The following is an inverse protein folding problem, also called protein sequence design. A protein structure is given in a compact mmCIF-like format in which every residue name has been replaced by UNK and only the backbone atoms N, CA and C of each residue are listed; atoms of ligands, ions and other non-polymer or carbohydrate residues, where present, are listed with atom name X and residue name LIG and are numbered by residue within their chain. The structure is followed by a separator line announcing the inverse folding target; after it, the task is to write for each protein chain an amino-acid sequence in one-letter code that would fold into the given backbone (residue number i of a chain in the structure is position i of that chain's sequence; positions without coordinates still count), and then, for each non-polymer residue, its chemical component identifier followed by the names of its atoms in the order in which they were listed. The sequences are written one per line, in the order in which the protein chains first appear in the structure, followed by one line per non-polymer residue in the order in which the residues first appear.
data_IF_630626542891
#
_entry.id   IF_630626542891
#
_cell.length_a   1.000
_cell.length_b   1.000
_cell.length_c   1.000
_cell.angle_alpha   90.00
_cell.angle_beta   90.00
_cell.angle_gamma   90.00
#
_symmetry.space_group_name_H-M   'P 1'
#
loop_
_entity.id
_entity.type
_entity.pdbx_description
1 polymer ?
#
# COMPACT_ATOMS: atom_id res chain seq x y z
N UNK A 1 14.33 -2.77 -19.97
CA UNK A 1 14.70 -1.03 -19.30
C UNK A 1 14.14 -0.99 -17.83
N UNK A 2 14.18 -0.41 -17.32
CA UNK A 2 14.03 0.03 -15.76
C UNK A 2 13.17 1.36 -15.50
N UNK A 3 11.92 1.28 -15.45
CA UNK A 3 11.36 1.97 -15.06
C UNK A 3 10.77 2.39 -13.64
N UNK A 4 11.53 3.37 -12.77
CA UNK A 4 11.62 4.03 -11.23
C UNK A 4 10.25 4.60 -10.79
N UNK A 5 9.11 4.11 -10.13
CA UNK A 5 7.93 4.46 -9.68
C UNK A 5 7.67 5.97 -8.28
N UNK A 6 9.33 4.80 -7.42
CA UNK A 6 9.08 5.14 -6.22
C UNK A 6 10.57 5.08 -5.66
N UNK A 7 11.40 6.43 -5.15
CA UNK A 7 12.29 6.38 -5.11
C UNK A 7 12.38 6.25 -3.46
N UNK A 8 11.47 6.61 -2.27
CA UNK A 8 11.21 6.97 -0.93
C UNK A 8 10.66 5.87 -0.98
N UNK A 9 10.03 4.38 -1.20
CA UNK A 9 9.86 3.06 -0.93
C UNK A 9 10.72 2.27 0.11
N UNK A 10 10.79 2.11 1.43
CA UNK A 10 11.65 1.46 2.01
C UNK A 10 10.91 0.45 3.13
N UNK A 11 11.42 -0.99 3.24
CA UNK A 11 11.24 -1.83 3.50
C UNK A 11 9.67 -2.92 3.21
N UNK A 12 10.01 -2.40 1.94
CA UNK A 12 8.39 -3.30 1.09
C UNK A 12 8.49 -4.39 1.40
N UNK A 13 7.29 -5.45 1.66
CA UNK A 13 7.31 -6.30 2.23
C UNK A 13 6.00 -7.73 2.16
N UNK A 14 4.98 -6.68 1.25
CA UNK A 14 3.72 -7.44 0.54
C UNK A 14 3.65 -6.64 -0.85
N UNK A 15 2.99 -7.28 -1.77
CA UNK A 15 2.53 -6.63 -2.90
C UNK A 15 1.34 -7.31 -3.55
N UNK A 16 0.51 -6.34 -4.02
CA UNK A 16 -0.68 -7.04 -5.04
C UNK A 16 -1.06 -5.56 -5.90
N UNK A 17 -2.15 -6.30 -6.35
CA UNK A 17 -2.61 -5.55 -7.38
C UNK A 17 -4.30 -5.58 -7.47
N UNK A 18 -4.87 -4.53 -7.36
CA UNK A 18 -5.96 -4.41 -8.08
C UNK A 18 -6.97 -2.97 -8.17
N UNK A 19 -8.08 -3.23 -9.11
CA UNK A 19 -8.87 -2.01 -9.38
C UNK A 19 -9.76 -1.58 -8.23
N UNK A 20 -8.94 -0.72 -7.12
CA UNK A 20 -9.27 -0.42 -5.78
C UNK A 20 -10.21 1.19 -5.84
N UNK A 21 -10.25 1.70 -7.00
CA UNK A 21 -11.09 3.50 -6.97
C UNK A 21 -12.07 2.92 -8.42
N UNK A 22 -12.14 1.95 -8.71
CA UNK A 22 -13.25 1.10 -9.84
C UNK A 22 -13.17 1.85 -11.34
N UNK A 23 -11.53 2.39 -11.64
CA UNK A 23 -11.56 3.24 -12.70
C UNK A 23 -11.25 2.22 -14.21
N UNK A 24 -10.95 1.12 -13.67
CA UNK A 24 -10.93 0.30 -14.95
C UNK A 24 -9.11 -0.30 -15.03
N UNK A 25 -8.32 0.23 -14.32
CA UNK A 25 -7.13 0.17 -14.11
C UNK A 25 -6.69 -0.30 -12.50
N UNK A 26 -5.61 -1.16 -12.52
CA UNK A 26 -5.42 -1.76 -11.30
C UNK A 26 -3.87 -0.71 -10.58
N UNK A 27 -4.65 -0.40 -9.68
CA UNK A 27 -3.20 0.35 -8.18
C UNK A 27 -2.52 -0.77 -8.16
N UNK A 28 -1.74 -0.49 -8.04
CA UNK A 28 -0.18 -1.18 -6.89
C UNK A 28 -0.19 -0.88 -5.77
N UNK A 29 -0.29 -2.32 -4.53
CA UNK A 29 -0.43 -1.98 -3.26
C UNK A 29 0.91 -2.71 -2.63
N UNK A 30 0.96 -1.70 -1.98
CA UNK A 30 2.27 -2.40 -1.30
C UNK A 30 2.46 -1.96 0.42
N UNK A 31 2.64 -3.11 0.82
CA UNK A 31 2.84 -3.32 1.99
C UNK A 31 4.32 -3.24 2.82
N UNK A 32 4.34 -2.08 3.79
CA UNK A 32 6.08 -1.58 4.47
C UNK A 32 5.70 -2.17 5.60
N UNK A 33 6.84 -2.82 6.33
CA UNK A 33 6.92 -3.29 7.66
C UNK A 33 7.50 -2.46 8.60
N UNK A 34 8.53 -1.87 8.01
CA UNK A 34 9.80 -1.34 9.38
C UNK A 34 9.11 0.41 9.44
N UNK A 35 9.29 0.67 10.62
CA UNK A 35 9.58 2.23 11.05
C UNK A 35 10.66 3.04 10.68
N UNK A 36 10.82 4.28 9.83
CA UNK A 36 12.33 5.23 9.67
C UNK A 36 12.52 4.84 11.61
N UNK A 37 14.02 5.13 11.73
CA UNK A 37 14.55 5.43 12.89
C UNK A 37 15.45 6.79 12.99
N UNK A 38 14.45 7.79 13.48
CA UNK A 38 15.33 8.99 13.48
C UNK A 38 16.55 9.02 14.61
N UNK A 39 16.80 8.03 15.62
CA UNK A 39 18.02 7.81 16.00
C UNK A 39 19.10 7.70 15.72
N UNK A 40 18.73 6.95 14.30
CA UNK A 40 19.57 6.41 13.41
C UNK A 40 19.91 6.73 12.37
N UNK A 41 19.92 8.21 12.53
CA UNK A 41 20.11 8.96 11.55
C UNK A 41 19.27 9.05 10.44
N UNK A 42 18.15 8.18 9.77
CA UNK A 42 16.92 8.07 8.78
C UNK A 42 16.54 9.00 8.71
N UNK A 43 16.65 9.72 7.67
CA UNK A 43 15.98 10.77 7.04
C UNK A 43 14.62 10.66 6.58
N UNK A 44 14.02 9.25 6.58
CA UNK A 44 12.65 9.11 5.97
C UNK A 44 11.35 9.18 7.14
N UNK A 45 10.62 9.70 6.59
CA UNK A 45 9.30 10.11 7.54
C UNK A 45 7.75 8.83 7.90
N UNK A 46 7.85 8.57 6.23
CA UNK A 46 7.11 7.25 6.06
C UNK A 46 7.38 6.14 6.87
N UNK A 47 6.20 5.92 7.88
CA UNK A 47 5.98 4.75 8.45
C UNK A 47 5.40 3.50 7.66
N UNK A 48 5.70 2.43 8.73
CA UNK A 48 5.34 0.80 8.43
C UNK A 48 3.75 1.24 8.20
N UNK A 49 2.86 0.41 7.30
CA UNK A 49 1.49 0.59 6.93
C UNK A 49 1.83 -0.19 5.36
N UNK A 50 0.84 0.77 4.36
CA UNK A 50 0.54 0.51 3.07
C UNK A 50 0.48 1.91 2.24
N UNK A 51 0.77 1.51 1.05
CA UNK A 51 0.88 2.40 0.10
C UNK A 51 0.19 2.00 -1.00
N UNK A 52 -0.57 2.53 -2.07
CA UNK A 52 -1.17 2.52 -2.95
C UNK A 52 -0.28 3.65 -4.39
N UNK A 53 -0.06 2.54 -4.92
CA UNK A 53 0.43 3.43 -6.23
C UNK A 53 -0.51 3.47 -7.47
N UNK A 54 -1.36 4.49 -8.00
CA UNK A 54 -2.13 4.51 -9.44
C UNK A 54 -1.35 5.26 -10.28
N UNK A 55 -1.58 4.74 -11.60
CA UNK A 55 -1.22 4.97 -12.86
C UNK A 55 -2.28 6.57 -12.83
N UNK A 56 -1.60 7.29 -13.54
CA UNK A 56 -1.68 8.60 -14.28
C UNK A 56 -1.99 8.70 -15.75
N UNK A 57 -1.34 7.72 -16.25
CA UNK A 57 -1.86 7.59 -17.77
C UNK A 57 -1.95 6.22 -18.39
N UNK A 58 -2.40 6.01 -19.50
CA UNK A 58 -2.74 5.02 -20.04
C UNK A 58 -1.94 3.93 -20.55
N UNK A 59 -0.35 4.66 -20.49
CA UNK A 59 0.64 4.00 -20.96
C UNK A 59 1.43 3.67 -19.47
N UNK A 60 0.95 3.53 -18.42
CA UNK A 60 1.92 3.54 -17.04
C UNK A 60 3.11 3.89 -16.97
N UNK A 61 3.46 4.89 -17.16
CA UNK A 61 4.53 5.81 -17.16
C UNK A 61 4.45 6.83 -16.51
N UNK A 62 3.01 7.28 -16.07
CA UNK A 62 3.23 8.23 -14.53
C UNK A 62 2.40 7.61 -13.52
N UNK A 63 3.40 7.77 -12.18
CA UNK A 63 2.11 6.80 -11.37
C UNK A 63 1.88 8.05 -10.50
N UNK A 64 1.03 8.24 -9.14
CA UNK A 64 0.77 8.96 -7.83
C UNK A 64 1.37 7.88 -6.55
N UNK A 65 1.68 7.80 -5.43
CA UNK A 65 1.36 7.77 -4.46
C UNK A 65 0.66 8.02 -3.73
N UNK A 66 -0.36 7.17 -2.95
CA UNK A 66 -1.02 7.33 -2.00
C UNK A 66 -1.01 6.44 -0.73
N UNK A 67 -0.97 7.36 0.41
CA UNK A 67 -0.60 6.93 1.63
C UNK A 67 -2.13 6.56 2.26
N UNK A 68 -2.06 4.83 2.37
CA UNK A 68 -3.58 4.49 3.08
C UNK A 68 -3.22 4.08 4.36
N UNK A 69 -1.91 3.62 4.84
CA UNK A 69 -2.06 3.26 6.50
C UNK A 69 -0.54 4.05 6.83
N UNK A 70 -0.41 4.76 7.97
CA UNK A 70 1.21 5.09 8.39
C UNK A 70 1.42 5.13 9.84
N UNK A 71 1.30 3.62 10.29
CA UNK A 71 1.71 3.58 11.38
C UNK A 71 1.33 2.37 11.90
N UNK A 72 -0.33 2.08 11.37
CA UNK A 72 -1.48 0.70 12.35
C UNK A 72 -0.57 -0.42 12.05
N UNK A 73 -0.47 -0.95 11.29
CA UNK A 73 0.35 -2.28 10.58
C UNK A 73 1.37 -2.41 10.33
N UNK A 74 2.83 -3.42 10.89
CA UNK A 74 3.92 -3.63 10.22
C UNK A 74 3.67 -4.97 9.11
N UNK A 75 3.32 -4.31 8.23
CA UNK A 75 2.87 -5.30 7.24
C UNK A 75 3.73 -6.55 7.06
N UNK A 76 3.58 -7.95 7.57
CA UNK A 76 3.98 -9.18 7.20
C UNK A 76 3.33 -9.52 5.63
N UNK A 77 2.16 -9.41 5.62
CA UNK A 77 1.59 -9.46 4.27
C UNK A 77 0.20 -8.89 4.01
N UNK A 78 -0.73 -9.04 2.91
CA UNK A 78 -1.74 -8.63 2.79
C UNK A 78 -2.50 -8.96 1.26
N UNK A 79 -3.79 -8.85 1.37
CA UNK A 79 -4.42 -8.82 0.19
C UNK A 79 -5.34 -8.31 -0.17
N UNK A 80 -5.86 -8.10 -1.39
CA UNK A 80 -7.06 -7.25 -1.62
C UNK A 80 -7.85 -8.30 -2.42
N UNK A 81 -9.33 -8.07 -2.02
CA UNK A 81 -10.30 -8.43 -2.76
C UNK A 81 -12.05 -7.40 -2.01
N UNK A 82 -12.74 -7.78 -3.07
CA UNK A 82 -14.22 -8.02 -2.06
C UNK A 82 -14.27 -8.64 -1.09
N UNK A 83 -14.60 -7.94 0.35
CA UNK A 83 -14.80 -8.65 1.28
C UNK A 83 -16.18 -8.67 1.99
N UNK A 84 -16.56 -7.63 1.24
CA UNK A 84 -18.35 -7.88 2.04
C UNK A 84 -19.20 -7.97 0.44
N UNK A 85 -19.19 -8.15 -0.70
CA UNK A 85 -19.78 -8.38 -1.58
C UNK A 85 -20.70 -7.10 -1.91
N UNK A 86 -19.70 -5.84 -1.46
CA UNK A 86 -20.27 -4.04 -2.51
C UNK A 86 -20.01 -4.10 -3.51
N UNK A 87 -18.99 -4.96 -4.20
CA UNK A 87 -18.62 -4.93 -5.49
C UNK A 87 -17.71 -4.04 -5.60
N UNK A 88 -16.55 -3.83 -4.62
CA UNK A 88 -15.71 -2.97 -4.23
C UNK A 88 -14.44 -3.89 -3.65
N UNK A 89 -13.03 -3.45 -3.97
CA UNK A 89 -12.20 -4.12 -3.20
C UNK A 89 -11.51 -3.48 -2.13
N UNK A 90 -11.77 -4.18 -0.82
CA UNK A 90 -11.38 -3.90 0.00
C UNK A 90 -10.06 -4.58 0.01
N UNK A 91 -8.97 -4.27 1.42
CA UNK A 91 -7.79 -4.45 1.75
C UNK A 91 -7.57 -5.28 3.50
N UNK A 92 -7.17 -6.61 3.09
CA UNK A 92 -7.17 -6.89 4.67
C UNK A 92 -5.39 -6.75 4.69
N UNK A 93 -4.68 -6.41 5.70
CA UNK A 93 -3.22 -6.78 5.75
C UNK A 93 -2.91 -7.05 7.49
N UNK A 94 -1.71 -8.14 7.53
CA UNK A 94 -1.68 -9.01 8.87
C UNK A 94 -0.14 -8.30 9.25
N UNK A 95 -0.35 -7.71 10.62
CA UNK A 95 1.50 -7.25 10.66
C UNK A 95 1.64 -8.28 12.24
N UNK A 96 3.15 -8.84 11.53
CA UNK A 96 3.79 -9.87 12.88
C UNK A 96 4.29 -8.97 13.84
N UNK A 97 4.77 -7.74 13.78
CA UNK A 97 5.30 -6.95 14.82
C UNK A 97 4.54 -6.30 15.36
N UNK A 98 3.53 -5.93 14.84
CA UNK A 98 2.47 -4.70 15.60
C UNK A 98 1.22 -6.05 16.29
N UNK A 99 1.54 -7.97 16.01
CA UNK A 99 0.30 -8.35 16.24
C UNK A 99 -0.70 -7.95 15.88
N UNK A 100 -1.21 -7.53 14.91
CA UNK A 100 -2.72 -7.46 13.91
C UNK A 100 -2.66 -7.79 12.87
N UNK A 101 -4.13 -7.98 12.91
CA UNK A 101 -4.64 -8.11 11.19
C UNK A 101 -5.97 -6.71 11.47
N UNK A 102 -5.70 -6.31 10.08
CA UNK A 102 -6.36 -5.11 9.74
C UNK A 102 -7.45 -5.02 8.42
N UNK A 103 -8.59 -4.22 8.88
CA UNK A 103 -9.19 -4.37 7.24
C UNK A 103 -9.55 -3.12 7.00
N UNK A 104 -9.35 -2.43 5.32
CA UNK A 104 -9.29 -1.38 5.35
C UNK A 104 -11.03 -1.58 4.21
N UNK A 105 -11.63 -1.18 4.95
CA UNK A 105 -13.16 -1.08 4.18
C UNK A 105 -13.17 -0.09 2.57
N UNK A 106 -13.21 -0.24 2.21
CA UNK A 106 -13.47 0.39 0.88
C UNK A 106 -14.85 1.00 0.45
N UNK A 107 -14.89 2.25 0.73
CA UNK A 107 -16.39 2.79 0.92
C UNK A 107 -16.56 4.23 0.02
N UNK A 108 -15.60 4.01 -1.46
CA UNK A 108 -16.08 4.75 -2.55
C UNK A 108 -16.14 5.71 -2.66
N UNK A 109 -15.21 7.09 -2.40
CA UNK A 109 -15.02 8.25 -1.76
C UNK A 109 -13.71 8.61 -2.33
#
# INVERSE_FOLDING_TARGET
QRHVIDQELRWGHAVWFADVDQDGLEELIVGVRDDPNPKAGDRHTLRRGIRLYRSTDDTGTKWERHLLENGGVAVEDLCAADLNGDGRIDIIAVGRQTGNARIYWNRGR
#
